data_IF_402278633528
#
_entry.id   IF_402278633528
#
_cell.length_a   1.000
_cell.length_b   1.000
_cell.length_c   1.000
_cell.angle_alpha   90.00
_cell.angle_beta   90.00
_cell.angle_gamma   90.00
#
_symmetry.space_group_name_H-M   'P 1'
#
loop_
_entity.id
_entity.type
_entity.pdbx_description
1 polymer ?
#
# COMPACT_ATOMS: atom_id res chain seq x y z
N UNK A 1 11.85 -9.03 1.46
CA UNK A 1 12.06 -8.01 0.12
C UNK A 1 10.65 -7.28 -0.33
N UNK A 2 10.15 -6.56 -0.28
CA UNK A 2 8.94 -5.96 -0.45
C UNK A 2 8.80 -5.62 -2.18
N UNK A 3 7.08 -6.14 -2.12
CA UNK A 3 6.87 -5.39 -3.43
C UNK A 3 5.69 -5.03 -3.66
N UNK A 4 5.29 -4.40 -4.53
CA UNK A 4 4.15 -3.11 -4.31
C UNK A 4 3.85 -3.66 -6.00
N UNK A 5 2.40 -3.97 -5.84
CA UNK A 5 2.22 -3.33 -7.40
C UNK A 5 0.45 -2.85 -7.35
N UNK A 6 0.99 -1.47 -8.24
CA UNK A 6 -0.51 -0.65 -8.15
C UNK A 6 -1.21 -0.05 -9.87
N UNK A 7 -2.00 0.16 -9.25
CA UNK A 7 -2.49 0.83 -10.97
C UNK A 7 -3.74 2.08 -10.80
N UNK A 8 -3.94 3.17 -12.08
CA UNK A 8 -4.16 4.27 -11.44
C UNK A 8 -5.80 4.03 -11.70
N UNK A 9 -6.04 4.65 -10.54
CA UNK A 9 -7.80 4.72 -10.52
C UNK A 9 -8.22 6.35 -11.00
N UNK A 10 -9.62 6.66 -11.26
CA UNK A 10 -10.40 7.63 -10.70
C UNK A 10 -10.56 7.69 -9.41
N UNK A 11 -10.31 9.22 -8.91
CA UNK A 11 -11.01 9.68 -7.51
C UNK A 11 -12.50 10.49 -7.80
N UNK A 12 -13.84 9.66 -7.01
CA UNK A 12 -14.85 10.55 -7.05
C UNK A 12 -15.06 11.67 -6.80
N UNK A 13 -14.31 12.11 -6.06
CA UNK A 13 -14.30 13.52 -5.57
C UNK A 13 -13.65 14.81 -5.98
N UNK A 14 -12.48 14.46 -7.50
CA UNK A 14 -11.89 15.16 -8.05
C UNK A 14 -11.93 14.77 -9.72
N UNK A 15 -11.81 16.22 -10.24
CA UNK A 15 -11.18 15.41 -11.76
C UNK A 15 -9.84 15.16 -12.01
N UNK A 16 -9.24 14.13 -11.66
CA UNK A 16 -8.00 13.38 -11.63
C UNK A 16 -7.98 12.27 -11.40
N UNK A 17 -6.70 11.24 -12.05
CA UNK A 17 -6.15 9.90 -11.40
C UNK A 17 -5.29 10.02 -10.14
N UNK A 18 -5.34 8.90 -8.95
CA UNK A 18 -3.85 8.90 -8.82
C UNK A 18 -3.69 7.02 -8.74
N UNK A 19 -2.34 6.90 -8.05
CA UNK A 19 -2.31 5.29 -7.59
C UNK A 19 -2.59 4.63 -6.59
N UNK A 20 -3.49 3.57 -6.92
CA UNK A 20 -3.47 2.91 -5.92
C UNK A 20 -3.07 1.40 -5.74
N UNK A 21 -2.81 1.04 -4.67
CA UNK A 21 -2.12 -0.48 -4.67
C UNK A 21 -3.29 -1.31 -4.70
N UNK A 22 -2.94 -2.41 -5.39
CA UNK A 22 -3.87 -3.84 -5.64
C UNK A 22 -2.88 -4.78 -5.58
N UNK A 23 -1.68 -4.70 -4.91
CA UNK A 23 -1.34 -6.29 -4.52
C UNK A 23 0.08 -5.93 -3.56
N UNK A 24 0.40 -6.71 -2.67
CA UNK A 24 1.66 -6.56 -1.53
C UNK A 24 2.15 -7.54 -1.38
N UNK A 25 3.56 -7.50 -0.78
CA UNK A 25 4.23 -8.47 -0.50
C UNK A 25 5.29 -8.33 0.58
N UNK A 26 5.57 -8.81 1.44
CA UNK A 26 5.98 -8.68 2.52
C UNK A 26 6.35 -7.05 3.42
N UNK A 27 5.47 -6.39 3.02
CA UNK A 27 5.15 -5.29 4.06
C UNK A 27 3.43 -5.22 4.30
N UNK A 28 3.36 -4.43 5.51
CA UNK A 28 2.21 -3.95 5.72
C UNK A 28 1.53 -2.79 5.22
N UNK A 29 -0.20 -3.15 5.20
CA UNK A 29 -0.76 -2.48 4.58
C UNK A 29 -0.88 -0.64 4.89
N UNK A 30 -1.27 -1.26 6.71
CA UNK A 30 -1.89 0.00 7.25
C UNK A 30 -0.22 0.30 8.39
N UNK A 31 0.28 1.17 8.25
CA UNK A 31 0.98 1.45 9.40
C UNK A 31 0.14 2.88 10.40
N UNK A 32 0.64 2.40 11.99
CA UNK A 32 0.32 3.16 13.05
C UNK A 32 1.54 3.85 13.71
N UNK A 33 1.64 5.01 13.05
CA UNK A 33 2.36 6.09 13.20
C UNK A 33 3.23 5.87 14.60
N UNK A 34 4.21 6.28 15.12
CA UNK A 34 4.85 6.53 16.35
C UNK A 34 4.34 7.45 16.83
N UNK A 35 3.91 7.77 17.98
CA UNK A 35 3.54 8.81 19.12
C UNK A 35 2.08 8.70 19.44
N UNK A 36 1.74 9.57 20.72
CA UNK A 36 0.61 9.08 21.34
C UNK A 36 -0.27 10.36 20.99
N UNK A 37 0.74 11.47 21.00
CA UNK A 37 0.33 13.31 20.98
C UNK A 37 0.61 13.54 19.23
N UNK A 38 0.04 14.86 19.40
CA UNK A 38 0.24 15.47 17.86
C UNK A 38 1.20 16.43 18.47
N UNK A 39 1.61 17.48 17.52
CA UNK A 39 2.89 18.43 17.81
C UNK A 39 2.08 19.69 19.18
N UNK A 40 0.46 19.14 19.75
CA UNK A 40 -0.25 20.09 20.30
C UNK A 40 -0.32 19.47 21.27
N UNK A 41 0.22 18.50 21.66
CA UNK A 41 -0.34 17.20 22.69
C UNK A 41 -1.61 17.17 22.98
N UNK A 42 -2.34 17.03 21.76
CA UNK A 42 -3.50 16.55 22.02
C UNK A 42 -3.42 14.91 21.53
N UNK A 43 -4.06 13.77 22.40
CA UNK A 43 -3.69 12.37 22.05
C UNK A 43 -4.47 12.17 20.38
N UNK A 44 -3.21 11.70 19.77
CA UNK A 44 -3.34 11.41 17.95
C UNK A 44 -2.65 9.68 17.93
N UNK A 45 -3.15 9.45 17.38
CA UNK A 45 -3.19 7.85 16.91
C UNK A 45 -3.36 7.71 15.23
N UNK A 46 -2.45 8.49 14.09
CA UNK A 46 -2.84 8.70 13.10
C UNK A 46 -2.69 6.86 12.66
N UNK A 47 -3.69 6.40 11.78
CA UNK A 47 -3.40 5.39 10.68
C UNK A 47 -2.72 5.69 9.31
N UNK A 48 -1.91 5.09 8.79
CA UNK A 48 -1.84 5.60 7.88
C UNK A 48 -2.08 4.39 6.29
N UNK A 49 -2.43 4.36 5.47
CA UNK A 49 -2.05 3.45 4.40
C UNK A 49 -1.11 3.60 3.60
N UNK A 50 0.21 2.94 4.07
CA UNK A 50 1.76 3.30 3.77
C UNK A 50 1.87 2.83 2.25
N UNK A 51 1.09 1.64 1.49
CA UNK A 51 1.45 1.26 0.61
C UNK A 51 0.67 2.11 -0.61
N UNK A 52 0.13 2.91 -0.36
CA UNK A 52 -1.10 4.09 -0.95
C UNK A 52 0.21 5.00 -1.31
N UNK A 53 0.45 5.21 -0.69
CA UNK A 53 1.57 6.61 -0.24
C UNK A 53 2.70 6.45 -1.38
N UNK A 54 3.98 4.80 -1.20
CA UNK A 54 4.44 4.78 -1.57
C UNK A 54 4.18 4.66 -3.26
N UNK A 55 2.87 4.26 -3.53
CA UNK A 55 2.40 3.68 -5.21
C UNK A 55 1.93 5.49 -5.39
N UNK A 56 1.71 6.52 -5.15
CA UNK A 56 1.17 7.53 -5.25
C UNK A 56 2.52 8.50 -5.05
N UNK A 57 3.85 7.70 -4.64
CA UNK A 57 5.36 8.85 -4.73
C UNK A 57 5.91 8.29 -5.96
N UNK A 58 5.79 6.66 -6.23
CA UNK A 58 6.48 5.97 -7.33
C UNK A 58 5.72 6.24 -8.97
N UNK A 59 4.57 6.31 -8.66
CA UNK A 59 4.19 6.58 -10.29
C UNK A 59 4.32 8.48 -10.36
N UNK A 60 4.45 9.63 -9.54
CA UNK A 60 5.41 10.85 -10.27
C UNK A 60 6.49 10.11 -10.96
N UNK A 61 7.31 9.55 -10.16
CA UNK A 61 8.63 9.18 -11.19
C UNK A 61 8.67 8.20 -12.27
N UNK A 62 7.22 7.26 -12.38
CA UNK A 62 6.94 6.21 -13.50
C UNK A 62 6.35 7.66 -14.54
N UNK A 63 5.72 8.36 -14.52
CA UNK A 63 4.98 9.07 -14.88
C UNK A 63 3.20 8.25 -15.46
N UNK A 64 2.54 8.62 -16.24
CA UNK A 64 1.43 8.20 -16.70
C UNK A 64 0.78 8.02 -18.14
N UNK A 65 1.84 7.76 -18.62
CA UNK A 65 2.28 7.94 -20.68
C UNK A 65 2.57 6.86 -20.95
N UNK A 66 3.31 6.86 -22.15
CA UNK A 66 4.09 5.77 -23.19
C UNK A 66 5.42 6.18 -22.75
N UNK A 67 6.11 6.86 -21.40
CA UNK A 67 7.40 6.92 -20.91
C UNK A 67 8.31 5.62 -21.40
N UNK A 68 7.33 4.40 -20.45
CA UNK A 68 7.69 3.06 -20.40
C UNK A 68 7.95 3.09 -18.97
N UNK A 69 8.38 3.71 -18.32
CA UNK A 69 8.73 3.61 -16.88
C UNK A 69 7.94 2.69 -16.12
N UNK A 70 7.68 1.69 -16.20
CA UNK A 70 6.95 0.41 -15.36
C UNK A 70 7.34 -0.11 -13.63
N UNK A 71 8.46 0.62 -13.65
CA UNK A 71 9.16 -0.33 -12.47
C UNK A 71 10.19 0.75 -11.69
N UNK A 72 10.03 0.81 -10.62
CA UNK A 72 10.67 1.38 -9.27
C UNK A 72 10.83 1.10 -8.32
N UNK A 73 12.33 1.16 -8.25
CA UNK A 73 13.09 0.63 -7.31
C UNK A 73 14.08 1.63 -5.98
N UNK A 74 12.86 2.04 -5.01
CA UNK A 74 13.51 2.57 -3.65
C UNK A 74 14.56 1.91 -2.75
N UNK A 75 15.25 2.30 -2.30
CA UNK A 75 16.16 2.21 -1.05
C UNK A 75 15.85 3.00 0.29
N UNK A 76 15.95 2.62 1.28
CA UNK A 76 15.93 3.04 2.64
C UNK A 76 14.31 3.56 2.96
N UNK A 77 13.34 2.73 2.36
CA UNK A 77 11.80 3.40 2.59
C UNK A 77 11.51 2.36 3.51
N UNK A 78 11.03 3.33 5.10
CA UNK A 78 10.87 2.49 6.53
C UNK A 78 9.80 2.16 6.32
N UNK A 79 9.44 0.55 6.52
CA UNK A 79 8.18 -0.14 6.07
C UNK A 79 8.50 -1.12 7.30
N UNK A 80 7.13 -1.59 7.71
CA UNK A 80 6.90 -2.77 8.77
C UNK A 80 6.49 -3.95 7.93
N UNK A 81 7.82 -4.97 7.84
CA UNK A 81 7.60 -6.01 7.52
C UNK A 81 5.92 -6.75 7.99
N UNK A 82 5.45 -7.43 6.95
CA UNK A 82 4.65 -8.60 7.30
C UNK A 82 4.80 -9.75 5.57
N UNK A 83 5.20 -11.08 6.73
CA UNK A 83 5.14 -12.24 5.62
C UNK A 83 3.51 -12.98 5.45
N UNK A 84 2.48 -12.54 6.27
CA UNK A 84 1.76 -13.49 6.35
C UNK A 84 0.43 -12.25 5.02
N UNK A 85 1.22 -11.33 4.62
CA UNK A 85 0.20 -10.32 4.16
C UNK A 85 -0.16 -10.85 2.82
N UNK A 86 -1.92 -10.84 2.64
CA UNK A 86 -2.51 -10.65 1.45
C UNK A 86 -3.46 -9.64 0.94
N UNK A 87 -3.50 -10.02 -0.22
CA UNK A 87 -4.49 -8.79 -1.46
C UNK A 87 -5.41 -7.85 -0.25
N UNK A 88 -6.70 -9.32 0.45
CA UNK A 88 -7.45 -9.34 1.08
C UNK A 88 -7.82 -8.11 1.94
N UNK A 89 -6.27 -7.68 2.72
CA UNK A 89 -6.33 -6.95 4.07
C UNK A 89 -6.27 -5.61 3.28
N UNK A 90 -5.94 -5.26 1.57
CA UNK A 90 -6.55 -4.03 1.14
C UNK A 90 -7.62 -3.56 0.48
N UNK A 91 -8.69 -4.56 0.50
CA UNK A 91 -10.06 -4.84 0.59
C UNK A 91 -10.86 -4.06 1.75
N UNK A 92 -11.22 -3.10 1.78
CA UNK A 92 -12.37 -2.32 3.25
C UNK A 92 -13.35 -2.73 3.44
N UNK A 93 -13.98 -3.73 4.03
CA UNK A 93 -15.29 -3.76 4.49
C UNK A 93 -15.55 -5.25 4.14
N UNK A 94 -14.43 -5.85 3.76
CA UNK A 94 -14.80 -7.02 3.53
C UNK A 94 -14.50 -8.66 4.47
N UNK A 95 -15.34 -9.16 4.89
CA UNK A 95 -15.19 -10.31 6.06
C UNK A 95 -14.07 -10.76 5.15
N UNK A 96 -13.27 -10.91 5.98
CA UNK A 96 -11.92 -11.83 5.36
C UNK A 96 -12.29 -13.14 5.56
N UNK A 97 -12.53 -14.15 4.23
CA UNK A 97 -12.74 -15.71 4.52
C UNK A 97 -11.96 -16.06 5.12
N UNK A 98 -12.04 -17.27 5.81
CA UNK A 98 -11.97 -17.86 6.65
C UNK A 98 -10.74 -18.91 6.03
N UNK A 99 -9.79 -18.29 4.51
CA UNK A 99 -9.46 -19.24 3.81
C UNK A 99 -7.75 -19.26 3.61
N UNK A 100 -7.55 -20.19 3.98
CA UNK A 100 -5.59 -20.14 4.25
C UNK A 100 -5.16 -19.97 2.48
N UNK A 101 -4.97 -18.99 2.40
CA UNK A 101 -4.23 -18.31 1.04
C UNK A 101 -2.58 -19.00 0.98
N UNK A 102 -2.61 -19.76 2.17
CA UNK A 102 -1.32 -20.52 1.23
C UNK A 102 -1.72 -21.77 0.55
N UNK A 103 -1.01 -21.47 -0.38
CA UNK A 103 -1.05 -21.93 -1.74
C UNK A 103 -0.60 -22.98 -1.40
N UNK A 104 -0.85 -24.13 -0.77
CA UNK A 104 0.50 -25.26 -1.17
C UNK A 104 0.80 -25.88 -2.67
N UNK A 105 1.49 -26.37 -3.33
CA UNK A 105 1.79 -26.57 -3.49
C UNK A 105 1.26 -27.61 -4.28
N UNK A 106 -0.05 -27.67 -5.50
CA UNK A 106 -0.77 -29.32 -5.75
C UNK A 106 0.71 -29.74 -6.51
N UNK A 107 0.76 -30.83 -6.16
CA UNK A 107 1.47 -32.18 -6.13
C UNK A 107 0.96 -32.62 -8.09
#
# INVERSE_FOLDING_TARGET
>A
MTVIVSDSFGSRNRDSTFEATIGIAGIRHMEELEGEHDLFDNPSRPIMNRVDEISSAASILMGQTDAALTVFVGHGITTTGDENVCLARLLVGLPLPEIDFDLRPVS
#
